data_IF_682146099368
#
_entry.id   IF_682146099368
#
_cell.length_a   1.000
_cell.length_b   1.000
_cell.length_c   1.000
_cell.angle_alpha   90.00
_cell.angle_beta   90.00
_cell.angle_gamma   90.00
#
_symmetry.space_group_name_H-M   'P 1'
#
loop_
_entity.id
_entity.type
_entity.pdbx_description
1 polymer ?
#
# COMPACT_ATOMS: atom_id res chain seq x y z
N UNK A 1 -12.81 13.18 -4.18
CA UNK A 1 -12.47 11.94 -3.97
C UNK A 1 -13.63 11.53 -2.55
N UNK A 2 -14.51 12.70 -1.45
CA UNK A 2 -15.57 12.89 -1.00
C UNK A 2 -16.51 12.36 -1.24
N UNK A 3 -17.12 12.71 -2.64
CA UNK A 3 -18.20 11.87 -3.22
C UNK A 3 -17.88 10.74 -3.64
N UNK A 4 -17.15 9.89 -4.28
CA UNK A 4 -16.30 8.81 -4.22
C UNK A 4 -16.59 7.98 -2.83
N UNK A 5 -15.92 8.15 -1.46
CA UNK A 5 -16.20 8.18 -0.60
C UNK A 5 -17.58 7.49 -0.02
N UNK A 6 -18.73 8.29 -0.13
CA UNK A 6 -19.96 8.53 0.07
C UNK A 6 -20.63 7.53 -0.55
N UNK A 7 -20.05 6.69 -1.86
CA UNK A 7 -20.68 5.81 -2.97
C UNK A 7 -20.16 4.59 -2.20
N UNK A 8 -18.89 4.68 -1.96
CA UNK A 8 -18.34 3.08 -1.72
C UNK A 8 -18.02 3.20 -0.04
N UNK A 9 -19.03 2.66 0.39
CA UNK A 9 -19.10 2.36 1.80
C UNK A 9 -18.72 1.06 2.54
N UNK A 10 -19.08 1.15 4.13
CA UNK A 10 -19.09 -0.14 4.64
C UNK A 10 -19.39 -1.27 4.08
N UNK A 11 -21.05 -1.33 3.36
CA UNK A 11 -21.62 -2.36 3.13
C UNK A 11 -21.19 -2.88 1.48
N UNK A 12 -20.46 -1.62 0.81
CA UNK A 12 -19.53 -2.33 -0.73
C UNK A 12 -18.41 -3.09 -0.29
N UNK A 13 -17.76 -2.53 0.94
CA UNK A 13 -16.56 -3.33 1.39
C UNK A 13 -16.81 -4.88 1.92
N UNK A 14 -17.25 -5.28 2.60
CA UNK A 14 -18.39 -6.67 2.97
C UNK A 14 -18.76 -7.32 1.51
N UNK A 15 -19.09 -6.86 0.55
CA UNK A 15 -19.54 -7.27 -0.74
C UNK A 15 -18.48 -8.02 -1.41
N UNK A 16 -17.54 -6.82 -1.13
CA UNK A 16 -16.38 -7.27 -2.29
C UNK A 16 -15.32 -7.77 -1.66
N UNK A 17 -15.32 -8.37 0.11
CA UNK A 17 -14.92 -8.99 0.57
C UNK A 17 -14.96 -10.41 0.55
N UNK A 18 -16.44 -10.89 0.91
CA UNK A 18 -17.16 -12.04 0.64
C UNK A 18 -17.08 -12.39 -0.26
N UNK A 19 -16.71 -11.73 -1.79
CA UNK A 19 -17.28 -12.16 -3.27
C UNK A 19 -15.37 -12.38 -3.13
N UNK A 20 -14.67 -12.07 -2.70
CA UNK A 20 -13.44 -12.33 -2.80
C UNK A 20 -13.08 -11.91 -4.63
N UNK A 21 -13.30 -10.40 -4.69
CA UNK A 21 -13.14 -9.72 -6.01
C UNK A 21 -12.22 -8.36 -5.75
N UNK A 22 -11.81 -8.23 -6.68
CA UNK A 22 -10.89 -6.85 -7.12
C UNK A 22 -12.26 -5.97 -6.89
N UNK A 23 -12.40 -4.60 -6.56
CA UNK A 23 -13.46 -3.85 -6.51
C UNK A 23 -13.26 -2.64 -7.42
N UNK A 24 -13.73 -3.37 -8.29
CA UNK A 24 -13.79 -2.91 -10.10
C UNK A 24 -14.57 -1.84 -10.09
N UNK A 25 -15.58 -1.49 -9.15
CA UNK A 25 -16.33 -0.16 -9.47
C UNK A 25 -15.75 0.54 -8.58
N UNK A 26 -15.30 1.01 -7.62
CA UNK A 26 -14.18 1.80 -7.07
C UNK A 26 -13.31 1.99 -8.27
N UNK A 27 -12.40 0.89 -8.25
CA UNK A 27 -11.25 1.74 -9.45
C UNK A 27 -12.20 1.66 -10.59
N UNK A 28 -13.19 1.87 -11.94
CA UNK A 28 -13.05 2.48 -12.61
C UNK A 28 -13.74 4.15 -12.15
N UNK A 29 -14.31 4.15 -11.12
CA UNK A 29 -14.89 5.28 -10.53
C UNK A 29 -13.77 6.31 -9.96
N UNK A 30 -12.82 5.83 -9.53
CA UNK A 30 -11.24 6.21 -9.57
C UNK A 30 -10.63 6.52 -10.85
N UNK A 31 -11.10 5.86 -11.94
CA UNK A 31 -10.04 6.03 -13.27
C UNK A 31 -10.82 7.29 -14.05
N UNK A 32 -12.14 6.94 -14.35
CA UNK A 32 -12.86 7.55 -15.10
C UNK A 32 -13.24 9.25 -14.46
N UNK A 33 -12.88 9.54 -13.12
CA UNK A 33 -12.17 10.98 -12.28
C UNK A 33 -10.78 11.47 -12.91
N UNK A 34 -9.77 10.57 -13.21
CA UNK A 34 -8.93 10.58 -13.56
C UNK A 34 -7.75 10.47 -11.91
N UNK A 35 -8.37 10.31 -10.93
CA UNK A 35 -7.50 10.25 -9.75
C UNK A 35 -6.83 9.65 -9.17
N UNK A 36 -6.52 8.53 -10.12
CA UNK A 36 -5.19 7.47 -10.31
C UNK A 36 -3.80 8.60 -10.61
N UNK A 37 -4.06 9.99 -11.40
CA UNK A 37 -3.31 10.33 -11.33
C UNK A 37 -3.09 11.81 -10.10
N UNK A 38 -3.46 11.40 -9.13
CA UNK A 38 -3.77 12.64 -7.90
C UNK A 38 -2.02 13.60 -7.70
N UNK A 39 -1.44 12.50 -7.90
CA UNK A 39 0.33 12.70 -7.51
C UNK A 39 1.40 13.11 -8.49
N UNK A 40 0.49 13.08 -9.81
CA UNK A 40 0.96 13.79 -11.54
C UNK A 40 0.61 14.93 -11.29
N UNK A 41 1.90 15.36 -11.67
CA UNK A 41 1.65 17.24 -12.55
C UNK A 41 0.76 17.38 -13.52
N UNK A 42 0.07 18.73 -14.13
CA UNK A 42 -1.36 18.81 -14.81
C UNK A 42 -0.39 18.71 -15.90
N UNK A 43 0.90 19.22 -16.02
CA UNK A 43 1.46 19.43 -17.75
C UNK A 43 1.11 18.00 -17.97
N UNK A 44 1.25 16.89 -17.46
CA UNK A 44 1.72 15.03 -17.54
C UNK A 44 0.43 14.86 -17.28
N UNK A 45 -0.91 15.41 -17.10
CA UNK A 45 -2.59 14.89 -17.41
C UNK A 45 -2.90 14.42 -16.00
N UNK A 46 -1.98 14.60 -14.71
CA UNK A 46 -2.32 14.50 -13.85
C UNK A 46 -3.21 15.46 -12.99
N UNK A 47 -3.56 15.34 -12.16
CA UNK A 47 -4.26 16.05 -11.22
C UNK A 47 -3.61 17.40 -10.47
N UNK A 48 -2.17 17.20 -10.18
CA UNK A 48 -1.17 18.02 -9.52
C UNK A 48 -1.60 18.41 -7.78
N UNK A 49 -2.32 17.62 -7.67
CA UNK A 49 -2.67 17.44 -6.10
C UNK A 49 -0.98 17.67 -5.15
N UNK A 50 -1.17 18.32 -4.12
CA UNK A 50 -0.26 17.61 -2.94
C UNK A 50 -0.03 16.58 -2.12
N UNK A 51 0.93 16.15 -1.82
CA UNK A 51 1.09 14.73 -0.67
C UNK A 51 0.22 14.92 0.31
N UNK A 52 -0.03 16.07 0.83
CA UNK A 52 -0.46 16.37 2.23
C UNK A 52 -2.18 15.77 1.80
N UNK A 53 -2.86 16.53 0.77
CA UNK A 53 -4.21 16.58 0.20
C UNK A 53 -4.25 14.78 -0.51
N UNK A 54 -3.18 14.34 -0.84
CA UNK A 54 -3.27 13.12 -1.58
C UNK A 54 -3.48 12.11 0.01
N UNK A 55 -2.74 12.11 1.03
CA UNK A 55 -2.73 11.31 2.87
C UNK A 55 -4.10 11.85 3.15
N UNK A 56 -4.73 12.89 2.78
CA UNK A 56 -5.86 13.39 3.40
C UNK A 56 -7.23 12.92 2.73
N UNK A 57 -6.69 12.85 1.46
CA UNK A 57 -8.07 11.78 0.15
C UNK A 57 -7.98 10.22 0.72
N UNK A 58 -6.62 9.70 0.68
CA UNK A 58 -6.37 8.10 1.14
C UNK A 58 -7.38 8.10 2.76
N UNK A 59 -6.51 9.00 3.52
CA UNK A 59 -7.55 8.95 4.95
C UNK A 59 -9.28 8.69 4.91
N UNK A 60 -9.77 9.92 4.25
CA UNK A 60 -11.53 10.15 3.57
C UNK A 60 -11.70 8.62 2.79
N UNK A 61 -11.49 8.55 1.95
CA UNK A 61 -11.93 7.45 1.13
C UNK A 61 -11.48 5.56 2.05
N UNK A 62 -10.79 5.98 3.27
CA UNK A 62 -10.75 4.09 4.00
C UNK A 62 -11.44 4.42 5.24
N UNK A 63 -11.77 5.74 5.53
CA UNK A 63 -13.00 5.94 6.46
C UNK A 63 -14.32 5.11 5.72
N UNK A 64 -14.30 5.30 4.71
CA UNK A 64 -16.01 4.60 4.35
C UNK A 64 -15.50 3.58 3.99
N UNK A 65 -14.51 3.21 2.87
CA UNK A 65 -14.29 1.80 2.06
C UNK A 65 -12.99 1.13 2.71
N UNK A 66 -12.53 1.14 3.78
CA UNK A 66 -12.00 0.11 4.22
C UNK A 66 -10.27 0.27 3.60
N UNK A 67 -9.94 -1.07 3.75
CA UNK A 67 -9.20 -1.23 2.94
C UNK A 67 -9.04 -1.03 1.73
N UNK A 68 -10.16 -1.56 1.07
CA UNK A 68 -9.88 -0.47 -0.38
C UNK A 68 -9.57 0.17 -0.79
N UNK A 69 -9.22 1.43 -0.08
CA UNK A 69 -8.41 2.55 -0.11
C UNK A 69 -7.06 1.89 -0.55
N UNK A 70 -6.78 1.13 -0.09
CA UNK A 70 -5.11 0.23 -1.13
C UNK A 70 -5.10 0.56 -2.30
N UNK A 71 -6.20 0.01 -3.23
CA UNK A 71 -5.69 0.58 -4.92
C UNK A 71 -5.69 1.75 -5.19
N UNK A 72 -6.20 3.04 -4.51
CA UNK A 72 -6.45 3.93 -4.84
C UNK A 72 -4.66 4.95 -4.30
N UNK A 73 -3.97 4.26 -3.57
CA UNK A 73 -2.87 4.51 -2.96
C UNK A 73 -1.86 3.72 -3.77
N UNK A 74 -1.54 2.09 -3.92
CA UNK A 74 -0.77 1.91 -4.92
C UNK A 74 -0.64 2.24 -6.69
N UNK A 75 -2.02 2.32 -6.98
CA UNK A 75 -2.23 2.97 -8.68
C UNK A 75 -1.10 4.46 -8.47
N UNK A 76 -1.55 5.16 -7.58
CA UNK A 76 -1.00 6.82 -7.83
C UNK A 76 0.56 6.68 -7.83
N UNK A 77 1.09 6.02 -6.94
CA UNK A 77 2.42 5.37 -6.90
C UNK A 77 2.85 5.05 -8.13
N UNK A 78 2.20 4.10 -8.89
CA UNK A 78 2.69 3.90 -10.02
C UNK A 78 2.66 4.99 -10.70
N UNK A 79 1.53 5.45 -10.84
CA UNK A 79 1.48 6.72 -11.86
C UNK A 79 2.45 7.47 -11.36
N UNK A 80 2.69 8.04 -10.34
CA UNK A 80 3.83 8.74 -10.23
C UNK A 80 5.63 8.17 -10.66
N UNK A 81 5.39 7.27 -10.30
CA UNK A 81 6.76 6.05 -10.60
C UNK A 81 7.00 6.73 -11.93
N UNK A 82 5.68 6.45 -12.99
CA UNK A 82 6.07 6.29 -14.16
C UNK A 82 6.41 7.81 -15.00
N UNK A 83 5.76 9.03 -14.17
CA UNK A 83 5.07 10.18 -14.16
C UNK A 83 6.88 10.51 -14.36
N UNK A 84 7.40 10.36 -13.22
CA UNK A 84 9.16 10.78 -13.08
C UNK A 84 10.02 9.55 -13.71
N UNK A 85 10.07 8.65 -13.89
CA UNK A 85 11.48 8.13 -14.28
C UNK A 85 10.66 7.13 -15.74
N UNK A 86 9.49 7.31 -16.68
CA UNK A 86 9.35 6.38 -17.05
C UNK A 86 9.83 7.40 -18.86
N UNK A 87 10.36 8.17 -18.98
CA UNK A 87 11.11 8.44 -20.27
C UNK A 87 9.96 9.00 -20.81
N UNK A 88 10.49 9.60 -22.27
CA UNK A 88 9.22 10.40 -22.90
C UNK A 88 8.08 9.55 -23.45
N UNK A 89 8.52 8.48 -23.75
CA UNK A 89 7.42 7.38 -24.41
C UNK A 89 6.43 6.77 -23.34
N UNK A 90 7.28 6.44 -22.12
CA UNK A 90 5.77 6.04 -21.11
C UNK A 90 5.23 6.94 -20.62
N UNK A 91 5.75 7.98 -20.51
CA UNK A 91 4.86 9.27 -20.25
C UNK A 91 3.52 9.80 -21.33
N UNK A 92 3.93 9.39 -22.09
CA UNK A 92 2.68 9.23 -23.66
C UNK A 92 1.60 8.51 -23.87
N UNK A 93 2.39 7.27 -23.74
CA UNK A 93 1.89 6.09 -24.06
C UNK A 93 1.17 5.06 -22.94
N UNK A 94 1.77 5.16 -21.50
CA UNK A 94 1.43 4.27 -20.65
C UNK A 94 0.85 5.57 -19.43
N UNK A 95 1.69 6.77 -19.10
CA UNK A 95 0.72 7.18 -18.19
C UNK A 95 -0.57 7.69 -18.49
N UNK A 96 -1.13 8.27 -19.27
CA UNK A 96 -2.65 8.61 -19.79
C UNK A 96 -3.62 7.69 -19.57
N UNK A 97 -3.35 6.25 -19.41
CA UNK A 97 -3.26 4.93 -19.20
C UNK A 97 -3.96 4.67 -17.72
N UNK A 98 -2.39 4.63 -17.09
CA UNK A 98 -2.35 4.65 -15.60
C UNK A 98 -3.42 5.40 -15.09
N UNK A 99 -3.59 7.05 -15.30
CA UNK A 99 -4.74 7.81 -15.07
C UNK A 99 -5.88 7.62 -14.82
N UNK A 100 -5.83 6.82 -15.83
CA UNK A 100 -7.55 6.79 -16.49
C UNK A 100 -8.27 5.54 -15.83
N UNK A 101 -7.17 4.56 -15.14
CA UNK A 101 -7.49 2.80 -14.37
C UNK A 101 -7.69 1.95 -15.92
N UNK A 102 -7.15 2.29 -16.94
CA UNK A 102 -7.52 1.65 -18.33
C UNK A 102 -5.68 0.61 -18.55
N UNK A 103 -5.32 0.87 -17.25
CA UNK A 103 -3.90 -0.18 -17.18
C UNK A 103 -3.94 -0.24 -15.53
N UNK A 104 -3.73 -1.51 -15.11
CA UNK A 104 -2.97 -1.51 -14.02
C UNK A 104 -1.86 -2.45 -13.78
N UNK A 105 -1.04 -1.71 -12.79
CA UNK A 105 0.41 -2.19 -13.10
C UNK A 105 0.88 -2.80 -11.64
N UNK A 106 1.50 -4.34 -11.28
CA UNK A 106 1.86 -4.75 -9.93
C UNK A 106 3.37 -4.25 -9.72
N UNK A 107 3.70 -4.39 -8.46
CA UNK A 107 5.34 -4.71 -8.35
C UNK A 107 5.59 -5.98 -8.09
N UNK A 108 6.54 -6.40 -8.77
CA UNK A 108 7.47 -7.43 -8.14
C UNK A 108 8.77 -7.06 -7.83
N UNK A 109 8.73 -6.92 -6.62
CA UNK A 109 10.33 -6.98 -6.09
C UNK A 109 10.84 -7.81 -4.87
N UNK A 110 9.96 -8.09 -3.88
CA UNK A 110 10.10 -9.32 -2.92
C UNK A 110 10.62 -10.69 -3.33
N UNK A 111 11.64 -11.28 -2.45
CA UNK A 111 12.11 -12.50 -2.98
C UNK A 111 11.36 -13.49 -1.72
N UNK A 112 11.25 -14.85 -1.34
CA UNK A 112 11.22 -15.64 -0.55
C UNK A 112 12.47 -15.64 0.58
N UNK A 113 13.67 -15.49 0.06
CA UNK A 113 14.36 -14.96 0.35
C UNK A 113 15.23 -13.68 0.98
N UNK A 114 14.65 -13.02 0.20
CA UNK A 114 14.76 -11.58 0.45
C UNK A 114 13.30 -10.41 0.28
N UNK A 115 12.66 -10.04 1.50
CA UNK A 115 11.80 -9.65 2.08
C UNK A 115 12.21 -8.19 2.37
N UNK A 116 12.73 -8.03 3.94
CA UNK A 116 13.47 -7.07 4.60
C UNK A 116 14.50 -6.53 4.00
N UNK A 117 15.33 -7.56 2.98
CA UNK A 117 16.66 -7.09 2.49
C UNK A 117 16.79 -6.88 1.25
N UNK A 118 15.93 -6.14 0.60
CA UNK A 118 15.61 -6.05 -0.58
C UNK A 118 16.54 -5.50 -1.72
N UNK A 119 17.58 -5.06 -1.21
CA UNK A 119 18.97 -5.33 -1.81
C UNK A 119 19.72 -6.71 -1.92
N UNK A 120 19.02 -7.30 -1.42
CA UNK A 120 19.79 -8.94 -1.35
C UNK A 120 18.84 -10.14 -2.51
N UNK A 121 17.81 -9.32 -3.42
CA UNK A 121 17.31 -9.82 -4.27
C UNK A 121 18.26 -10.58 -5.95
N UNK A 122 17.87 -11.95 -5.60
CA UNK A 122 18.71 -12.87 -6.40
C UNK A 122 17.98 -12.70 -7.82
N UNK A 123 16.70 -12.44 -8.51
CA UNK A 123 16.32 -12.12 -10.00
C UNK A 123 17.40 -11.43 -10.30
N UNK A 124 17.38 -11.81 -11.76
CA UNK A 124 18.98 -10.96 -12.73
C UNK A 124 18.24 -10.82 -13.73
N UNK A 125 19.25 -9.43 -14.41
CA UNK A 125 18.62 -9.54 -16.10
C UNK A 125 20.08 -9.05 -16.29
N UNK A 126 20.40 -9.86 -17.40
CA UNK A 126 21.46 -9.32 -18.02
C UNK A 126 21.91 -8.80 -19.25
N UNK A 127 22.07 -8.10 -20.01
CA UNK A 127 22.16 -7.51 -21.03
C UNK A 127 22.36 -8.48 -22.31
N UNK A 128 21.58 -8.48 -23.45
CA UNK A 128 21.52 -9.34 -24.46
C UNK A 128 21.30 -8.38 -25.89
N UNK A 129 21.92 -9.47 -27.08
CA UNK A 129 21.50 -8.16 -28.21
C UNK A 129 19.78 -7.49 -27.92
N UNK A 130 19.22 -8.28 -27.89
CA UNK A 130 17.49 -8.13 -27.72
C UNK A 130 17.06 -7.45 -27.23
N UNK A 131 17.93 -6.78 -26.06
CA UNK A 131 17.20 -6.19 -24.63
C UNK A 131 17.94 -6.62 -23.55
N UNK A 132 17.26 -7.60 -22.75
CA UNK A 132 17.45 -7.92 -21.82
C UNK A 132 17.24 -9.07 -21.15
N UNK A 133 18.19 -10.05 -20.71
CA UNK A 133 17.38 -11.38 -20.22
C UNK A 133 16.50 -11.78 -18.26
N UNK A 134 15.72 -11.43 -18.22
CA UNK A 134 15.05 -12.06 -16.94
C UNK A 134 15.16 -13.09 -16.21
N UNK A 135 15.60 -13.63 -15.24
CA UNK A 135 15.66 -14.83 -14.82
C UNK A 135 15.42 -14.83 -13.40
N UNK A 136 14.76 -15.51 -12.85
CA UNK A 136 14.76 -15.69 -10.80
C UNK A 136 13.31 -15.83 -11.00
N UNK A 137 12.57 -15.59 -9.72
CA UNK A 137 11.20 -15.51 -9.22
C UNK A 137 11.00 -14.15 -8.18
N UNK A 138 9.34 -13.52 -8.60
CA UNK A 138 9.01 -13.06 -6.95
C UNK A 138 7.89 -13.14 -6.82
N UNK A 139 7.76 -13.57 -5.27
CA UNK A 139 6.95 -13.61 -4.19
C UNK A 139 5.91 -12.25 -3.64
N UNK A 140 5.15 -13.07 -3.35
CA UNK A 140 3.89 -11.80 -2.63
C UNK A 140 3.82 -10.56 -3.83
N UNK A 141 3.65 -11.29 -4.85
CA UNK A 141 3.51 -10.48 -6.25
C UNK A 141 1.68 -9.93 -6.15
N UNK A 142 0.92 -8.99 -5.52
CA UNK A 142 -0.49 -8.28 -5.62
C UNK A 142 -1.05 -8.28 -6.81
N UNK A 143 -2.10 -9.07 -7.54
CA UNK A 143 -2.74 -9.17 -8.28
C UNK A 143 -1.92 -9.69 -9.51
N UNK A 144 -0.68 -10.52 -9.10
CA UNK A 144 -0.03 -10.58 -10.51
C UNK A 144 -0.05 -11.15 -11.84
N UNK A 145 -1.05 -12.09 -11.82
CA UNK A 145 -1.80 -12.49 -12.74
C UNK A 145 -3.05 -11.78 -13.43
N UNK A 146 -3.38 -10.79 -13.29
CA UNK A 146 -4.38 -9.79 -13.02
C UNK A 146 -4.17 -8.33 -13.20
N UNK A 147 -3.43 -8.18 -13.43
CA UNK A 147 -2.40 -6.56 -13.83
C UNK A 147 -2.76 -6.84 -15.49
N UNK A 148 -1.91 -5.60 -16.29
CA UNK A 148 -1.90 -5.37 -17.57
C UNK A 148 0.03 -5.93 -17.71
N UNK A 149 0.64 -5.09 -16.73
CA UNK A 149 1.83 -5.44 -16.05
C UNK A 149 2.55 -5.48 -15.20
N UNK A 150 3.47 -6.08 -14.77
CA UNK A 150 4.42 -5.80 -13.43
C UNK A 150 5.95 -5.11 -13.85
N UNK A 151 6.10 -4.30 -12.46
CA UNK A 151 7.53 -3.62 -12.81
C UNK A 151 8.50 -4.68 -11.88
N UNK A 152 8.94 -5.56 -12.53
CA UNK A 152 9.74 -7.03 -12.35
C UNK A 152 11.52 -5.84 -11.68
N UNK A 153 11.68 -5.88 -10.47
CA UNK A 153 13.11 -5.31 -9.78
C UNK A 153 14.57 -6.51 -10.04
N UNK A 154 15.26 -6.09 -10.83
CA UNK A 154 16.03 -7.19 -10.97
C UNK A 154 17.67 -6.90 -10.72
N UNK A 155 18.40 -7.46 -10.54
CA UNK A 155 19.75 -6.99 -10.04
C UNK A 155 20.58 -7.19 -11.82
N UNK A 156 21.02 -5.96 -11.95
CA UNK A 156 21.82 -5.88 -13.94
C UNK A 156 22.95 -5.77 -13.40
N UNK A 157 23.54 -5.72 -12.04
CA UNK A 157 25.15 -5.92 -11.61
C UNK A 157 25.60 -6.45 -10.55
N UNK A 158 27.03 -7.26 -10.43
CA UNK A 158 26.64 -8.31 -9.03
C UNK A 158 27.72 -7.72 -8.55
N UNK A 159 28.62 -6.58 -8.57
CA UNK A 159 29.58 -5.71 -7.15
C UNK A 159 28.63 -4.59 -6.19
N UNK A 160 27.44 -4.39 -6.73
CA UNK A 160 26.78 -3.29 -5.82
C UNK A 160 25.47 -3.49 -5.51
N UNK A 161 25.30 -2.99 -3.89
CA UNK A 161 24.20 -3.87 -3.28
C UNK A 161 22.88 -2.48 -3.96
N UNK A 162 22.93 -1.27 -3.32
CA UNK A 162 21.54 -0.53 -3.88
C UNK A 162 22.41 0.24 -5.63
N UNK A 163 23.26 0.33 -5.81
CA UNK A 163 23.49 0.67 -7.20
C UNK A 163 23.97 -0.63 -8.71
N UNK A 164 22.89 -2.12 -8.19
CA UNK A 164 22.78 -3.04 -8.79
C UNK A 164 21.61 -3.15 -9.40
N UNK A 165 20.24 -2.63 -8.88
CA UNK A 165 19.02 -2.79 -8.96
C UNK A 165 18.79 -1.71 -10.81
N UNK A 166 18.13 -2.43 -11.05
CA UNK A 166 17.05 -2.04 -12.61
C UNK A 166 15.71 -2.56 -12.19
N UNK A 167 14.81 -1.74 -12.90
CA UNK A 167 13.15 -1.93 -12.46
C UNK A 167 12.63 -2.35 -14.21
N UNK A 168 12.11 -2.94 -14.68
CA UNK A 168 11.64 -3.60 -15.99
C UNK A 168 10.07 -3.71 -15.91
N UNK A 169 9.68 -2.84 -16.85
CA UNK A 169 7.87 -2.97 -17.06
C UNK A 169 7.73 -4.24 -17.92
N UNK A 170 7.43 -5.22 -17.59
CA UNK A 170 7.08 -6.40 -18.52
C UNK A 170 5.39 -6.71 -18.44
N UNK A 171 4.69 -7.05 -19.36
CA UNK A 171 3.36 -7.00 -19.88
C UNK A 171 3.24 -8.75 -19.01
N UNK A 172 2.42 -8.77 -18.35
CA UNK A 172 1.75 -9.90 -17.37
C UNK A 172 1.58 -11.27 -18.65
N UNK A 173 0.84 -10.90 -19.39
CA UNK A 173 0.74 -11.74 -20.52
C UNK A 173 1.94 -12.66 -20.88
N UNK A 174 3.10 -11.34 -20.73
CA UNK A 174 4.38 -12.45 -21.57
C UNK A 174 4.78 -13.49 -21.56
N UNK A 175 5.19 -15.02 -22.47
CA UNK A 175 5.04 -16.42 -22.29
C UNK A 175 6.41 -16.56 -21.70
N UNK A 176 7.38 -15.59 -20.91
CA UNK A 176 8.34 -16.15 -19.75
C UNK A 176 7.83 -15.80 -18.39
N UNK A 177 6.63 -15.53 -18.37
CA UNK A 177 6.33 -15.26 -17.02
C UNK A 177 4.94 -16.51 -16.46
N UNK A 178 5.07 -16.94 -15.27
CA UNK A 178 4.24 -18.17 -14.44
C UNK A 178 3.89 -17.56 -13.40
N UNK A 179 3.08 -18.35 -13.23
CA UNK A 179 2.04 -17.55 -11.74
C UNK A 179 1.50 -18.86 -10.80
N UNK A 180 2.01 -18.60 -9.83
CA UNK A 180 1.12 -19.46 -9.04
C UNK A 180 0.62 -18.70 -7.47
N UNK A 181 -0.93 -18.98 -7.66
CA UNK A 181 -1.75 -18.35 -6.79
C UNK A 181 -1.01 -18.86 -5.04
N UNK A 182 -0.59 -17.82 -4.22
CA UNK A 182 -0.58 -17.85 -2.50
C UNK A 182 -1.95 -17.38 -1.91
N UNK A 183 -2.26 -18.34 -0.80
CA UNK A 183 -3.44 -17.79 -0.22
C UNK A 183 -2.71 -17.23 1.13
N UNK A 184 -3.58 -16.53 1.49
CA UNK A 184 -3.53 -15.37 2.73
C UNK A 184 -4.61 -15.30 3.81
N UNK A 185 -4.20 -14.78 4.98
CA UNK A 185 -5.27 -14.42 5.64
C UNK A 185 -5.95 -13.46 5.66
N UNK A 186 -5.57 -12.27 5.13
CA UNK A 186 -6.50 -11.22 5.25
C UNK A 186 -6.35 -10.67 3.60
N UNK A 187 -7.47 -9.12 3.08
CA UNK A 187 -7.27 -8.42 1.88
C UNK A 187 -7.56 -9.51 0.66
N UNK A 188 -8.84 -9.86 1.26
CA UNK A 188 -9.78 -11.15 0.45
C UNK A 188 -10.38 -10.90 -0.85
N UNK A 189 -10.04 -9.36 -0.98
CA UNK A 189 -10.30 -8.83 -2.23
C UNK A 189 -9.18 -8.25 -3.22
N UNK A 190 -7.98 -8.76 -2.58
CA UNK A 190 -6.46 -9.17 -4.13
C UNK A 190 -6.19 -10.19 -3.74
N UNK A 191 -5.77 -10.90 -5.06
CA UNK A 191 -4.90 -12.10 -5.02
C UNK A 191 -3.16 -11.85 -5.01
N UNK A 192 -2.89 -13.09 -4.29
CA UNK A 192 -1.70 -13.20 -4.11
C UNK A 192 -0.28 -13.79 -5.20
N UNK A 193 0.40 -13.68 -5.69
CA UNK A 193 1.26 -14.66 -6.79
C UNK A 193 2.65 -14.69 -6.28
N UNK A 194 2.84 -15.73 -7.03
CA UNK A 194 4.29 -16.04 -6.98
C UNK A 194 4.58 -16.25 -8.63
N UNK A 195 5.68 -15.23 -9.03
CA UNK A 195 5.61 -15.59 -10.28
C UNK A 195 7.34 -15.58 -10.55
N UNK A 196 7.31 -17.14 -11.36
CA UNK A 196 8.63 -17.06 -11.94
C UNK A 196 8.60 -16.37 -13.52
N UNK A 197 9.96 -16.02 -13.54
CA UNK A 197 10.56 -15.23 -14.16
C UNK A 197 11.78 -15.99 -15.83
N UNK A 198 11.13 -16.32 -16.44
CA UNK A 198 12.24 -16.62 -17.24
C UNK A 198 12.22 -16.11 -18.65
N UNK A 199 12.17 -14.80 -19.22
CA UNK A 199 12.23 -14.16 -20.43
C UNK A 199 13.21 -13.32 -20.67
N UNK A 200 12.79 -13.05 -22.54
CA UNK A 200 14.26 -11.73 -22.94
C UNK A 200 12.99 -10.57 -23.24
N UNK A 201 13.44 -9.51 -22.81
CA UNK A 201 12.69 -8.36 -22.97
C UNK A 201 13.44 -7.45 -23.86
N UNK A 202 12.67 -6.12 -24.32
CA UNK A 202 13.19 -5.22 -25.68
C UNK A 202 13.89 -4.52 -24.26
N UNK A 203 14.78 -3.68 -24.54
CA UNK A 203 15.34 -2.92 -24.06
C UNK A 203 14.60 -1.33 -23.08
N UNK A 204 13.39 -1.09 -24.16
CA UNK A 204 12.07 -0.19 -23.72
C UNK A 204 11.32 -0.56 -22.77
N UNK A 205 11.60 -1.83 -22.33
CA UNK A 205 10.67 -2.02 -20.87
C UNK A 205 11.71 -2.03 -19.74
N UNK A 206 13.00 -1.21 -19.36
CA UNK A 206 13.42 -0.42 -18.60
C UNK A 206 12.91 1.07 -18.30
N UNK A 207 12.73 0.88 -16.74
CA UNK A 207 12.01 2.20 -16.36
C UNK A 207 13.02 3.17 -15.53
N UNK A 208 13.77 3.88 -15.35
CA UNK A 208 14.48 4.73 -15.36
C UNK A 208 15.82 4.48 -16.15
N UNK A 209 16.62 4.33 -15.15
CA UNK A 209 18.12 4.75 -15.59
C UNK A 209 18.95 2.87 -14.99
N UNK A 210 19.44 2.47 -15.80
CA UNK A 210 19.78 0.91 -15.61
C UNK A 210 21.05 0.83 -14.03
N UNK A 211 20.59 0.30 -13.42
CA UNK A 211 20.98 0.26 -11.76
C UNK A 211 20.99 1.18 -10.88
N UNK A 212 20.14 2.39 -11.04
CA UNK A 212 19.05 3.40 -10.23
C UNK A 212 18.08 3.20 -9.87
N UNK A 213 17.74 1.92 -9.76
CA UNK A 213 16.42 1.72 -9.25
C UNK A 213 15.66 1.58 -8.02
N UNK A 214 16.94 1.59 -7.13
CA UNK A 214 16.64 1.80 -5.92
C UNK A 214 16.89 3.37 -5.41
N UNK A 215 16.83 4.34 -6.14
CA UNK A 215 16.77 5.81 -5.40
C UNK A 215 15.37 6.40 -5.85
N UNK A 216 14.31 5.86 -6.67
CA UNK A 216 13.06 5.95 -6.82
C UNK A 216 12.65 5.09 -6.54
N UNK A 217 12.15 3.92 -6.26
CA UNK A 217 12.16 3.07 -5.10
C UNK A 217 12.17 3.68 -3.23
N UNK A 218 13.19 4.20 -3.39
CA UNK A 218 13.16 4.21 -1.59
C UNK A 218 12.29 5.45 -1.54
N UNK A 219 12.10 6.40 -2.83
CA UNK A 219 11.32 7.06 -2.73
C UNK A 219 9.86 7.28 -2.28
N UNK A 220 9.62 6.04 -3.26
CA UNK A 220 8.53 5.52 -3.73
C UNK A 220 7.65 4.96 -1.95
N UNK A 221 8.83 4.07 -1.85
CA UNK A 221 8.58 3.62 -0.16
C UNK A 221 8.41 4.74 1.19
N UNK A 222 8.92 5.66 0.87
CA UNK A 222 8.55 6.83 1.68
C UNK A 222 7.15 6.92 1.47
N UNK A 223 6.91 7.26 0.37
CA UNK A 223 5.71 7.77 0.36
C UNK A 223 4.59 6.83 0.48
N UNK A 224 4.67 6.07 0.08
CA UNK A 224 3.84 4.46 0.55
C UNK A 224 3.59 4.41 2.12
N UNK A 225 4.78 4.63 2.40
CA UNK A 225 4.44 4.46 4.52
C UNK A 225 2.93 5.45 4.88
N UNK A 226 3.50 6.88 4.21
CA UNK A 226 2.99 7.56 4.92
C UNK A 226 1.07 7.72 4.48
N UNK A 227 0.82 7.16 3.26
CA UNK A 227 -0.59 6.98 2.73
C UNK A 227 -0.64 5.59 3.25
N UNK A 228 0.18 4.74 3.55
CA UNK A 228 -0.60 3.68 3.84
C UNK A 228 -1.28 3.86 5.69
N UNK A 229 -0.07 4.73 6.15
CA UNK A 229 -0.57 4.94 7.68
C UNK A 229 -1.95 5.76 7.86
N UNK A 230 -1.89 6.82 6.77
CA UNK A 230 -3.36 7.12 6.37
C UNK A 230 -4.71 6.74 6.37
N UNK A 231 -4.03 4.86 5.38
CA UNK A 231 -5.19 4.56 5.42
C UNK A 231 -6.14 3.80 6.42
N UNK A 232 -4.80 3.15 7.54
CA UNK A 232 -5.22 2.52 8.77
C UNK A 232 -5.73 3.27 9.97
N UNK A 233 -5.13 4.60 9.68
CA UNK A 233 -5.59 6.02 10.30
C UNK A 233 -7.35 6.17 10.12
N UNK A 234 -7.59 6.01 8.83
CA UNK A 234 -9.24 6.33 8.66
C UNK A 234 -10.09 4.64 8.56
N UNK A 235 -9.28 3.96 8.39
CA UNK A 235 -9.71 2.77 9.18
C UNK A 235 -10.24 2.64 10.28
N UNK A 236 -9.14 2.84 11.12
CA UNK A 236 -9.19 2.86 12.85
C UNK A 236 -10.27 3.69 13.27
N UNK A 237 -10.54 4.90 12.79
CA UNK A 237 -11.82 5.56 13.22
C UNK A 237 -13.34 5.08 12.71
N UNK A 238 -13.00 4.40 11.67
CA UNK A 238 -14.28 4.11 11.73
C UNK A 238 -14.53 2.37 12.57
N UNK A 239 -13.64 1.89 12.84
CA UNK A 239 -14.09 0.64 13.49
C UNK A 239 -14.27 0.85 14.79
N UNK A 240 -13.79 2.52 15.88
CA UNK A 240 -13.83 3.06 16.47
C UNK A 240 -15.19 3.33 16.87
N UNK A 241 -15.91 4.14 16.12
CA UNK A 241 -17.31 4.72 15.65
C UNK A 241 -18.30 3.33 16.17
N UNK A 242 -17.89 2.06 15.32
CA UNK A 242 -18.45 1.64 15.24
C UNK A 242 -18.73 1.04 16.94
N UNK A 243 -17.87 0.53 16.76
CA UNK A 243 -17.89 -0.48 18.64
C UNK A 243 -18.27 0.79 19.30
N UNK A 244 -18.14 2.06 19.43
CA UNK A 244 -18.52 2.46 20.52
C UNK A 244 -19.85 3.26 20.43
N UNK A 245 -20.35 3.19 19.00
CA UNK A 245 -21.38 2.90 18.96
C UNK A 245 -22.44 1.76 19.26
N UNK A 246 -22.10 0.80 19.33
CA UNK A 246 -22.37 -0.53 19.62
C UNK A 246 -22.70 -0.40 21.00
N UNK A 247 -21.29 0.09 21.85
CA UNK A 247 -21.46 0.50 23.41
C UNK A 247 -22.06 0.87 23.88
N UNK A 248 -22.73 1.86 22.79
CA UNK A 248 -23.97 3.01 23.68
C UNK A 248 -25.41 2.56 23.54
N UNK A 249 -25.21 1.24 22.78
CA UNK A 249 -26.77 0.62 22.48
C UNK A 249 -27.50 -1.23 22.92
N UNK A 250 -25.66 -1.21 23.47
CA UNK A 250 -25.89 -2.76 23.94
C UNK A 250 -25.88 -3.08 25.21
N UNK A 251 -27.14 -3.30 25.53
CA UNK A 251 -27.69 -3.19 27.47
C UNK A 251 -27.03 -5.08 27.45
N UNK A 252 -26.22 -4.84 29.00
CA UNK A 252 -25.74 -6.60 29.44
C UNK A 252 -26.37 -5.67 30.93
N UNK A 253 -26.64 -6.65 32.18
CA UNK A 253 -27.36 -6.17 33.06
C UNK A 253 -27.75 -5.07 33.49
N UNK A 254 -28.98 -4.78 32.85
CA UNK A 254 -29.50 -3.64 33.08
C UNK A 254 -28.80 -2.59 32.62
N UNK A 255 -27.73 -2.38 32.14
CA UNK A 255 -27.21 -0.80 30.88
C UNK A 255 -26.72 -1.12 29.72
N UNK A 256 -26.28 0.34 29.35
CA UNK A 256 -25.33 -0.02 28.31
C UNK A 256 -23.99 -1.06 28.53
N UNK A 257 -23.27 -1.65 28.06
CA UNK A 257 -21.96 -1.78 28.00
C UNK A 257 -20.93 -0.77 28.36
N UNK A 258 -21.01 0.66 27.91
CA UNK A 258 -20.28 1.50 27.74
C UNK A 258 -20.44 2.26 29.11
N UNK A 259 -21.34 1.83 29.86
CA UNK A 259 -21.17 2.35 30.95
C UNK A 259 -20.24 1.95 32.14
N UNK A 260 -19.46 0.93 31.45
CA UNK A 260 -18.44 -0.04 32.37
C UNK A 260 -17.02 0.11 31.86
N UNK A 261 -16.23 0.90 33.00
CA UNK A 261 -14.91 1.48 32.80
C UNK A 261 -13.57 0.42 31.84
N UNK A 262 -14.47 -1.10 31.72
CA UNK A 262 -13.76 -1.82 31.23
C UNK A 262 -13.88 -2.37 30.02
N UNK A 263 -14.58 -1.31 29.25
CA UNK A 263 -15.38 -1.12 28.20
C UNK A 263 -14.82 0.67 27.74
N UNK A 264 -14.85 1.46 28.80
CA UNK A 264 -14.44 2.67 28.34
C UNK A 264 -12.69 3.20 28.05
N UNK A 265 -12.77 2.47 29.15
CA UNK A 265 -10.28 2.71 29.04
C UNK A 265 -10.06 1.91 27.84
N UNK A 266 -9.83 1.10 27.12
CA UNK A 266 -10.13 0.40 25.88
C UNK A 266 -10.28 1.49 24.62
N UNK A 267 -11.41 1.88 24.45
CA UNK A 267 -12.05 2.43 23.84
C UNK A 267 -11.43 3.90 23.97
N UNK A 268 -11.22 4.77 25.21
CA UNK A 268 -10.33 5.68 25.28
C UNK A 268 -8.71 5.75 24.68
N UNK A 269 -7.94 4.70 25.03
CA UNK A 269 -7.11 4.45 24.88
C UNK A 269 -6.65 4.77 23.23
N UNK A 270 -7.50 3.70 22.74
CA UNK A 270 -7.58 3.53 21.69
C UNK A 270 -7.97 4.61 20.58
N UNK A 271 -8.39 5.50 21.04
CA UNK A 271 -9.14 7.13 20.43
C UNK A 271 -7.58 7.70 20.53
N UNK A 272 -7.29 7.58 21.68
CA UNK A 272 -6.03 8.40 22.35
C UNK A 272 -4.86 8.08 21.13
N UNK A 273 -4.52 6.83 21.23
CA UNK A 273 -3.70 6.44 19.75
C UNK A 273 -3.93 6.56 18.70
N UNK A 274 -5.47 6.74 18.32
CA UNK A 274 -5.73 7.25 16.95
C UNK A 274 -5.43 9.13 16.25
N UNK A 275 -5.43 9.70 17.48
CA UNK A 275 -4.99 11.15 17.51
C UNK A 275 -3.72 10.91 17.11
N UNK A 276 -3.09 10.62 18.28
CA UNK A 276 -1.46 10.57 18.03
C UNK A 276 -1.03 10.17 16.77
N UNK A 277 -1.38 9.07 16.54
CA UNK A 277 -1.07 8.68 14.74
C UNK A 277 -1.63 9.55 13.56
N UNK A 278 -3.32 10.17 13.95
CA UNK A 278 -3.35 11.40 12.99
C UNK A 278 -2.09 12.75 12.94
N UNK A 279 -2.26 13.35 14.41
CA UNK A 279 -1.14 14.48 14.41
C UNK A 279 0.46 13.87 13.61
N UNK A 280 0.96 12.73 14.00
CA UNK A 280 2.21 12.29 13.42
C UNK A 280 2.11 12.29 12.04
N UNK A 281 1.31 11.36 11.23
CA UNK A 281 0.74 11.39 9.93
C UNK A 281 0.95 13.02 9.12
N UNK A 282 -0.05 14.09 9.97
CA UNK A 282 -0.39 15.39 9.11
C UNK A 282 1.24 15.81 9.35
N UNK A 283 1.77 15.98 10.28
CA UNK A 283 2.71 16.63 10.39
C UNK A 283 4.07 15.97 9.18
N UNK A 284 4.01 14.87 8.88
CA UNK A 284 4.93 14.13 7.77
C UNK A 284 4.50 14.44 6.56
N UNK A 285 3.14 14.55 6.40
CA UNK A 285 2.56 14.53 4.90
C UNK A 285 2.85 16.30 4.56
N UNK A 286 3.07 16.74 5.35
CA UNK A 286 3.29 18.60 5.21
C UNK A 286 4.86 18.90 5.04
N UNK A 287 5.34 17.68 5.04
CA UNK A 287 7.28 17.65 4.71
C UNK A 287 7.44 17.81 3.37
N UNK A 288 8.39 19.04 2.92
CA UNK A 288 8.56 18.71 1.30
C UNK A 288 9.27 16.98 0.95
N UNK A 289 8.98 15.69 0.08
CA UNK A 289 9.82 14.85 -0.20
C UNK A 289 10.82 15.34 -0.95
N UNK A 290 11.35 16.41 -0.53
CA UNK A 290 13.03 16.71 -1.02
C UNK A 290 14.18 16.79 0.28
N UNK A 291 13.64 16.33 1.35
CA UNK A 291 14.78 15.98 2.69
C UNK A 291 14.57 14.83 2.74
N UNK A 292 15.24 13.84 1.77
CA UNK A 292 15.29 12.89 1.60
C UNK A 292 15.59 11.93 3.06
N UNK A 293 16.66 12.17 3.78
CA UNK A 293 16.80 11.40 4.99
C UNK A 293 15.60 11.72 6.42
N UNK A 294 15.61 12.86 6.70
CA UNK A 294 14.30 13.49 7.65
C UNK A 294 12.76 12.52 7.18
N UNK A 295 12.75 13.01 5.74
CA UNK A 295 11.49 12.33 5.69
C UNK A 295 11.42 10.83 5.53
N UNK A 296 12.18 10.17 5.23
CA UNK A 296 12.45 8.82 4.90
C UNK A 296 12.65 8.17 6.76
N UNK A 297 12.64 9.05 7.63
CA UNK A 297 12.68 8.08 9.43
C UNK A 297 11.57 8.95 9.65
N UNK A 298 10.89 10.01 9.42
CA UNK A 298 9.61 10.60 9.98
C UNK A 298 8.64 9.68 9.09
N UNK A 299 8.79 9.10 8.10
CA UNK A 299 7.53 8.58 7.37
C UNK A 299 7.48 6.63 7.84
N UNK A 300 8.83 6.51 8.41
CA UNK A 300 8.93 5.01 9.25
C UNK A 300 8.11 5.31 10.51
N UNK A 301 8.07 6.36 11.15
CA UNK A 301 7.81 6.70 12.27
C UNK A 301 6.15 6.52 12.59
N UNK A 302 6.13 7.42 11.27
CA UNK A 302 4.50 7.57 11.00
C UNK A 302 3.58 6.08 11.11
N UNK A 303 4.07 5.44 9.93
CA UNK A 303 3.79 4.26 9.31
C UNK A 303 3.52 3.16 10.64
N UNK A 304 5.03 2.99 11.60
CA UNK A 304 5.28 2.31 12.25
C UNK A 304 4.29 2.66 13.89
N UNK A 305 4.13 3.68 14.75
CA UNK A 305 2.99 3.89 14.66
C UNK A 305 1.71 3.85 14.53
N UNK A 306 0.96 4.33 12.89
CA UNK A 306 0.04 3.93 12.63
C UNK A 306 -0.65 2.20 12.79
N UNK A 307 0.29 1.30 11.97
CA UNK A 307 0.17 0.08 12.32
C UNK A 307 -0.38 -0.37 13.55
N UNK A 308 0.65 -0.34 14.41
CA UNK A 308 0.23 -0.51 16.09
C UNK A 308 -1.30 0.56 16.77
N UNK A 309 -1.41 1.17 16.07
CA UNK A 309 -2.56 1.78 16.34
C UNK A 309 -3.36 1.52 16.14
N UNK A 310 -4.29 1.04 14.46
CA UNK A 310 -4.93 0.40 14.11
C UNK A 310 -4.90 -1.35 14.13
N UNK A 311 -3.91 -2.10 14.64
CA UNK A 311 -4.07 -3.19 15.37
C UNK A 311 -4.75 -3.07 16.46
N UNK A 312 -4.44 -2.42 17.05
CA UNK A 312 -5.04 -2.11 19.14
C UNK A 312 -6.46 -1.76 18.62
N UNK A 313 -7.09 -0.74 17.78
CA UNK A 313 -8.40 -0.53 17.42
C UNK A 313 -8.95 -1.37 16.91
N UNK A 314 -8.17 -2.44 15.88
CA UNK A 314 -9.63 -3.55 15.57
C UNK A 314 -9.45 -4.59 16.38
N UNK A 315 -8.19 -5.04 17.26
CA UNK A 315 -8.88 -6.08 18.52
C UNK A 315 -9.71 -5.17 19.53
N UNK A 316 -9.65 -4.11 20.06
CA UNK A 316 -10.37 -3.29 21.21
C UNK A 316 -12.32 -3.24 20.58
N UNK A 317 -12.34 -3.56 18.32
CA UNK A 317 -13.56 -3.12 18.27
C UNK A 317 -13.75 -4.86 18.03
N UNK A 318 -13.12 -5.41 18.22
CA UNK A 318 -13.79 -7.10 18.28
C UNK A 318 -13.98 -7.14 19.77
N UNK A 319 -13.05 -6.93 20.42
CA UNK A 319 -13.53 -7.17 21.79
C UNK A 319 -14.79 -6.78 22.69
N UNK A 320 -14.98 -5.21 22.28
CA UNK A 320 -16.08 -4.73 22.53
C UNK A 320 -17.51 -5.34 21.89
N UNK A 321 -17.10 -5.54 20.90
CA UNK A 321 -18.88 -6.16 20.02
C UNK A 321 -18.59 -7.92 20.34
N UNK A 322 -18.10 -8.55 21.64
CA UNK A 322 -18.18 -10.19 21.89
C UNK A 322 -17.84 -11.00 20.51
N UNK A 323 -18.96 -11.83 21.12
CA UNK A 323 -19.19 -12.97 20.02
C UNK A 323 -19.47 -12.53 18.23
N UNK A 324 -20.02 -10.87 18.28
CA UNK A 324 -20.86 -10.49 17.22
C UNK A 324 -19.55 -9.72 16.54
N UNK A 325 -18.26 -9.86 17.55
CA UNK A 325 -17.27 -9.71 16.33
C UNK A 325 -16.26 -10.32 15.66
N UNK A 326 -16.41 -11.53 16.77
CA UNK A 326 -15.48 -12.98 15.94
C UNK A 326 -16.34 -13.52 14.81
N UNK A 327 -17.49 -13.04 14.65
CA UNK A 327 -18.20 -13.29 13.40
C UNK A 327 -17.91 -12.78 12.14
N UNK A 328 -17.94 -13.24 10.84
CA UNK A 328 -17.44 -12.56 9.33
C UNK A 328 -18.80 -11.47 9.19
N UNK A 329 -17.64 -10.59 9.43
CA UNK A 329 -18.09 -8.99 9.36
C UNK A 329 -17.07 -8.05 9.16
N UNK A 330 -17.64 -6.78 9.82
CA UNK A 330 -16.28 -5.53 9.05
C UNK A 330 -15.68 -5.54 10.31
N UNK A 331 -15.47 -6.11 11.41
CA UNK A 331 -14.78 -5.92 12.13
C UNK A 331 -13.41 -6.94 12.06
N UNK A 332 -14.15 -8.38 12.14
CA UNK A 332 -13.38 -9.18 11.43
C UNK A 332 -12.19 -9.22 10.35
N UNK A 333 -13.05 -8.91 9.16
CA UNK A 333 -12.67 -8.70 8.07
C UNK A 333 -11.37 -7.50 8.13
N UNK A 334 -11.25 -6.49 8.38
CA UNK A 334 -10.43 -5.40 8.84
C UNK A 334 -9.28 -6.00 9.55
N UNK A 335 -9.62 -6.61 11.01
CA UNK A 335 -8.80 -7.00 11.71
C UNK A 335 -7.61 -7.97 10.97
N UNK A 336 -7.99 -9.05 10.35
CA UNK A 336 -7.31 -9.33 9.37
C UNK A 336 -6.59 -8.78 8.65
N UNK A 337 -7.23 -7.66 8.20
CA UNK A 337 -6.62 -6.99 6.79
C UNK A 337 -5.36 -5.97 7.32
N UNK A 338 -5.70 -5.60 8.55
CA UNK A 338 -4.45 -4.56 9.36
C UNK A 338 -3.48 -5.71 9.75
N UNK A 339 -3.96 -6.78 9.83
CA UNK A 339 -2.97 -7.67 10.62
C UNK A 339 -1.18 -7.83 9.40
N UNK A 340 -1.95 -8.01 8.09
CA UNK A 340 -0.59 -7.63 7.38
C UNK A 340 -0.01 -6.73 7.22
N UNK A 341 -0.35 -5.37 7.61
CA UNK A 341 0.47 -4.38 7.34
C UNK A 341 1.51 -4.37 9.03
N UNK A 342 1.55 -4.99 9.40
CA UNK A 342 2.34 -5.46 10.76
C UNK A 342 4.03 -6.19 10.51
N UNK A 343 3.52 -6.70 8.83
CA UNK A 343 4.67 -7.85 8.55
C UNK A 343 5.14 -6.90 7.12
N UNK A 344 4.28 -6.49 6.11
CA UNK A 344 4.25 -5.87 5.06
C UNK A 344 3.39 -4.58 4.52
N UNK A 345 3.86 -4.13 3.21
CA UNK A 345 4.74 -3.99 2.59
C UNK A 345 6.40 -3.87 2.97
N UNK A 346 6.19 -3.02 3.83
CA UNK A 346 7.47 -2.56 4.88
C UNK A 346 7.05 -3.58 6.54
N UNK A 347 7.91 -4.03 6.86
CA UNK A 347 7.72 -4.59 8.60
C UNK A 347 8.02 -3.76 9.52
N UNK A 348 7.36 -3.86 10.62
CA UNK A 348 7.61 -2.92 11.74
C UNK A 348 8.90 -2.90 12.23
N UNK A 349 9.66 -4.17 12.59
CA UNK A 349 11.09 -4.20 12.48
C UNK A 349 12.01 -3.29 11.24
N UNK A 350 11.50 -3.48 10.36
CA UNK A 350 12.60 -2.17 9.26
C UNK A 350 12.55 -1.10 9.80
N UNK A 351 10.90 -0.89 9.83
CA UNK A 351 10.59 0.79 10.84
C UNK A 351 11.22 1.15 11.38
N UNK A 352 11.66 0.29 12.32
CA UNK A 352 12.57 0.39 13.40
C UNK A 352 13.91 0.70 13.49
N UNK A 353 14.69 -0.21 12.58
CA UNK A 353 15.73 -0.09 11.65
C UNK A 353 16.40 1.10 11.21
N UNK A 354 15.23 1.29 10.43
CA UNK A 354 14.85 2.43 9.97
C UNK A 354 15.02 4.09 10.27
N UNK A 355 13.96 3.85 11.53
CA UNK A 355 14.50 5.06 12.67
C UNK A 355 15.54 4.91 13.63
N UNK A 356 16.04 3.94 13.88
CA UNK A 356 17.29 4.19 14.68
C UNK A 356 18.36 4.54 13.30
N UNK A 357 18.55 4.55 12.58
CA UNK A 357 19.84 4.64 11.68
C UNK A 357 19.74 5.77 10.83
N UNK A 358 18.22 6.14 10.41
CA UNK A 358 18.21 7.71 10.17
C UNK A 358 17.59 8.70 10.73
N UNK A 359 17.06 8.26 11.35
CA UNK A 359 16.38 9.24 12.45
C UNK A 359 17.17 9.49 13.99
N UNK A 360 17.68 8.73 14.42
CA UNK A 360 18.76 8.62 15.73
C UNK A 360 20.11 8.41 15.45
N UNK A 361 20.77 8.50 14.01
CA UNK A 361 21.71 8.08 13.35
C UNK A 361 22.40 7.09 14.64
N UNK A 362 22.36 6.17 15.13
CA UNK A 362 22.79 5.08 15.82
C UNK A 362 23.53 4.27 14.27
N UNK A 363 24.81 3.21 14.33
CA UNK A 363 25.09 2.42 13.96
C UNK A 363 24.25 1.56 13.77
N UNK A 364 24.52 1.01 12.15
CA UNK A 364 24.20 0.24 11.01
C UNK A 364 24.71 -1.20 11.28
#
# INVERSE_FOLDING_TARGET
VGEVAEKYDREYYLQVVRERRFPIELWRELGSRSLFGFLVDKELGGYGGGFAEFVEATRLLSYSAATLAYVFVAQNLVSRMVATNGGSEKRQTLLPKLIRGDTRVAMGLAEDAAGSDALGVSTTAQRVPEGYRLVGRKDYVTEGAHVDAIIIVAKTRSDGRAKSLSAFLVPSAHPGLSFTETPKMGLDFLTLYSVGIDTTIDSEALLGVEHEAWGFLSETFALDRVALAAMLNGVSARLLEEACGYARVRVVFGRPIGANQGVQFPLAHAHTELLASQALIDRVARQQPTAPQSFTADSAAAFYHSVRSAYEAADVALQVKGAKGYIEGFEEACFRDIRYYRIGPISEELSLATIARRGLNLPS
#
